data_IF_493054156029
#
_entry.id   IF_493054156029
#
_cell.length_a   1.000
_cell.length_b   1.000
_cell.length_c   1.000
_cell.angle_alpha   90.00
_cell.angle_beta   90.00
_cell.angle_gamma   90.00
#
_symmetry.space_group_name_H-M   'P 1'
#
loop_
_entity.id
_entity.type
_entity.pdbx_description
1 polymer ?
#
# COMPACT_ATOMS: atom_id res chain seq x y z
N UNK A 1 13.78 2.86 -9.66
CA UNK A 1 13.66 1.17 -9.31
C UNK A 1 12.18 0.82 -9.69
N UNK A 2 11.97 -0.18 -9.93
CA UNK A 2 10.86 -0.68 -10.54
C UNK A 2 10.01 -0.57 -9.17
N UNK A 3 9.16 -0.57 -9.50
CA UNK A 3 7.68 -1.07 -8.45
C UNK A 3 8.29 -1.70 -7.40
N UNK A 4 7.99 -2.87 -7.90
CA UNK A 4 8.27 -4.02 -7.22
C UNK A 4 9.49 -4.07 -5.92
N UNK A 5 10.80 -3.16 -6.80
CA UNK A 5 11.84 -2.87 -6.17
C UNK A 5 11.34 -1.43 -4.85
N UNK A 6 10.48 -0.84 -5.27
CA UNK A 6 10.38 0.52 -4.55
C UNK A 6 8.88 -0.29 -3.16
N UNK A 7 8.33 -1.00 -3.57
CA UNK A 7 7.10 -2.19 -2.32
C UNK A 7 8.12 -2.62 -1.72
N UNK A 8 8.98 -3.37 -1.94
CA UNK A 8 10.58 -4.08 -0.82
C UNK A 8 10.75 -2.90 -0.25
N UNK A 9 11.57 -1.84 -1.07
CA UNK A 9 12.15 -0.88 0.06
C UNK A 9 11.15 -0.64 1.12
N UNK A 10 10.05 -0.19 1.20
CA UNK A 10 8.65 0.05 1.74
C UNK A 10 8.65 -0.89 2.84
N UNK A 11 8.37 -1.76 2.71
CA UNK A 11 8.19 -3.26 3.68
C UNK A 11 9.44 -3.55 4.12
N UNK A 12 10.69 -3.25 3.92
CA UNK A 12 11.90 -3.07 4.50
C UNK A 12 12.26 -1.78 5.66
N UNK A 13 11.15 -1.02 5.46
CA UNK A 13 11.29 0.57 6.41
C UNK A 13 12.55 1.82 5.39
N UNK A 14 12.98 1.11 4.16
CA UNK A 14 13.46 1.67 3.66
C UNK A 14 12.81 3.07 2.68
N UNK A 15 13.44 4.03 1.99
CA UNK A 15 12.48 5.17 1.39
C UNK A 15 13.37 4.62 -0.41
N UNK A 16 12.62 4.65 -1.19
CA UNK A 16 12.75 4.39 -2.14
C UNK A 16 11.63 5.06 -3.80
N UNK A 17 12.13 4.75 -4.59
CA UNK A 17 11.45 6.09 -5.98
C UNK A 17 11.68 5.42 -7.03
N UNK A 18 10.07 5.23 -7.82
CA UNK A 18 9.96 5.12 -9.17
C UNK A 18 9.16 6.86 -9.89
N UNK A 19 8.63 6.21 -11.07
CA UNK A 19 8.42 7.23 -11.80
C UNK A 19 6.90 7.62 -11.16
N UNK A 20 6.25 6.64 -10.58
CA UNK A 20 4.62 6.90 -10.11
C UNK A 20 4.51 6.15 -9.01
N UNK A 21 5.23 5.58 -8.05
CA UNK A 21 5.51 4.81 -6.74
C UNK A 21 6.91 5.53 -5.81
N UNK A 22 6.17 5.93 -4.72
CA UNK A 22 7.57 6.43 -3.60
C UNK A 22 7.01 5.88 -2.40
N UNK A 23 8.01 5.61 -1.72
CA UNK A 23 8.10 5.29 -0.25
C UNK A 23 9.42 6.56 0.28
N UNK A 24 8.70 7.18 1.22
CA UNK A 24 9.43 8.08 1.69
C UNK A 24 8.72 8.70 2.93
N UNK A 25 9.96 8.20 4.47
CA UNK A 25 9.47 8.43 5.64
C UNK A 25 8.38 7.53 6.13
N UNK A 26 8.63 6.03 5.73
CA UNK A 26 7.74 4.65 6.02
C UNK A 26 6.26 5.20 5.30
N UNK A 27 6.15 6.10 4.72
CA UNK A 27 5.03 6.04 3.80
C UNK A 27 4.76 5.44 2.13
N UNK A 28 3.64 5.00 1.55
CA UNK A 28 3.63 4.51 0.44
C UNK A 28 2.65 5.08 -0.35
N UNK A 29 3.32 6.06 -1.75
CA UNK A 29 2.22 7.16 -2.09
C UNK A 29 2.38 6.30 -3.49
N UNK A 30 1.54 6.41 -4.54
CA UNK A 30 1.03 5.77 -5.70
C UNK A 30 0.31 7.40 -6.25
N UNK A 31 0.92 7.67 -6.85
CA UNK A 31 0.62 9.01 -7.67
C UNK A 31 0.35 10.34 -7.17
N UNK A 32 1.17 10.45 -5.80
CA UNK A 32 0.99 11.32 -4.81
C UNK A 32 -0.73 10.99 -3.70
N UNK A 33 -1.39 10.20 -3.86
CA UNK A 33 -2.01 9.39 -2.86
C UNK A 33 -1.43 8.15 -2.25
N UNK A 34 -1.38 8.12 -0.85
CA UNK A 34 -0.76 7.76 0.42
C UNK A 34 -1.76 6.22 0.47
N UNK A 35 -1.26 5.12 -0.12
CA UNK A 35 -1.74 3.82 -0.21
C UNK A 35 -1.41 2.83 0.70
N UNK A 36 0.17 3.32 1.65
CA UNK A 36 0.27 2.82 2.63
C UNK A 36 1.09 3.17 4.15
N UNK A 37 0.99 3.09 4.91
CA UNK A 37 2.31 3.33 6.31
C UNK A 37 2.95 2.26 6.70
N UNK A 38 4.08 2.73 7.33
CA UNK A 38 4.02 2.09 8.45
C UNK A 38 3.62 2.19 10.01
N UNK A 39 3.29 1.04 10.66
CA UNK A 39 2.25 1.34 11.64
C UNK A 39 2.86 0.36 12.86
N UNK A 40 2.83 0.51 14.28
CA UNK A 40 3.37 -0.32 15.08
C UNK A 40 5.00 -0.96 15.20
N UNK A 41 5.17 -0.71 13.56
CA UNK A 41 6.38 -1.41 13.05
C UNK A 41 5.75 -2.37 12.21
N UNK A 42 4.93 -1.93 11.51
CA UNK A 42 4.19 -3.26 10.56
C UNK A 42 4.15 -2.07 8.99
N UNK A 43 3.92 -2.56 8.02
CA UNK A 43 3.88 -2.13 6.90
C UNK A 43 2.13 -2.11 6.52
N UNK A 44 1.52 -1.37 6.69
CA UNK A 44 0.27 -0.77 6.55
C UNK A 44 -0.37 -0.64 5.02
N UNK A 45 -0.95 -1.70 4.32
CA UNK A 45 -1.55 -1.18 3.51
C UNK A 45 -2.81 -0.84 3.76
N UNK A 46 -3.55 0.28 2.01
CA UNK A 46 -4.62 0.25 2.38
C UNK A 46 -5.56 0.08 1.34
N UNK A 47 -6.92 -0.76 1.50
CA UNK A 47 -7.87 -0.77 0.53
C UNK A 47 -8.03 0.48 -0.26
N UNK A 48 -7.40 0.94 -1.36
CA UNK A 48 -7.90 1.80 -2.06
C UNK A 48 -8.52 0.88 -3.63
N UNK A 49 -8.94 -0.08 -3.56
CA UNK A 49 -9.81 -0.84 -4.68
C UNK A 49 -10.64 -0.66 -4.67
N UNK A 50 -11.64 -1.48 -5.87
CA UNK A 50 -13.04 -1.43 -5.54
C UNK A 50 -13.80 -2.22 -4.55
N UNK A 51 -12.76 -3.19 -4.44
CA UNK A 51 -13.95 -4.21 -3.78
C UNK A 51 -13.13 -4.54 -2.23
N UNK A 52 -14.07 -4.98 -0.98
CA UNK A 52 -13.48 -5.62 0.29
C UNK A 52 -12.68 -6.20 0.57
N UNK A 53 -11.58 -6.55 0.92
CA UNK A 53 -10.36 -7.25 1.17
C UNK A 53 -10.43 -7.83 2.77
N UNK A 54 -9.36 -8.70 2.60
CA UNK A 54 -9.38 -9.25 3.99
C UNK A 54 -7.70 -9.23 4.48
N UNK A 55 -7.39 -9.33 5.24
CA UNK A 55 -6.25 -8.84 6.08
C UNK A 55 -5.70 -10.65 6.38
N UNK A 56 -4.57 -11.06 6.66
CA UNK A 56 -4.15 -12.23 7.22
C UNK A 56 -4.45 -12.57 8.15
N UNK A 57 -5.50 -12.08 9.57
CA UNK A 57 -5.34 -12.03 10.65
C UNK A 57 -7.12 -11.82 11.15
N UNK A 58 -7.84 -12.30 9.56
CA UNK A 58 -9.20 -12.45 9.13
C UNK A 58 -9.86 -11.22 9.65
N UNK A 59 -9.49 -10.12 9.69
CA UNK A 59 -10.41 -8.72 9.41
C UNK A 59 -10.67 -8.10 8.05
N UNK A 60 -11.80 -8.05 7.65
CA UNK A 60 -12.34 -7.50 6.83
C UNK A 60 -11.54 -6.03 6.55
N UNK A 61 -11.28 -5.51 5.57
CA UNK A 61 -10.66 -4.07 5.30
C UNK A 61 -12.15 -3.50 4.01
N UNK A 62 -12.65 -2.66 4.26
CA UNK A 62 -13.07 -1.80 3.72
C UNK A 62 -12.48 -1.40 2.53
N UNK A 63 -13.17 -1.29 1.56
CA UNK A 63 -13.13 -0.99 0.26
C UNK A 63 -12.96 0.39 0.28
N UNK A 64 -11.83 1.24 -0.10
CA UNK A 64 -11.91 2.71 -0.65
C UNK A 64 -12.94 3.72 -1.60
N UNK A 65 -13.44 2.31 -2.70
CA UNK A 65 -14.54 2.86 -3.99
C UNK A 65 -13.50 2.93 -5.25
N UNK A 66 -12.46 3.38 -5.12
CA UNK A 66 -11.32 3.38 -6.35
C UNK A 66 -11.44 2.87 -7.28
N UNK A 67 -11.78 2.92 -8.24
CA UNK A 67 -11.87 1.98 -9.62
C UNK A 67 -10.48 2.39 -10.24
N UNK A 68 -9.55 3.06 -10.29
CA UNK A 68 -8.38 3.69 -10.87
C UNK A 68 -7.27 2.09 -11.25
N UNK A 69 -7.62 1.85 -12.17
CA UNK A 69 -6.51 -0.03 -12.50
C UNK A 69 -4.78 0.88 -11.95
N UNK A 70 -4.29 1.60 -12.07
CA UNK A 70 -2.71 1.62 -11.95
C UNK A 70 -2.83 1.99 -10.46
N UNK A 71 -3.15 2.76 -9.60
CA UNK A 71 -3.11 2.78 -8.47
C UNK A 71 -3.95 1.20 -7.58
N UNK A 72 -4.27 0.49 -8.22
CA UNK A 72 -5.13 -1.16 -7.81
C UNK A 72 -3.77 -1.62 -8.00
N UNK A 73 -3.07 -1.54 -9.17
CA UNK A 73 -1.81 -2.42 -9.57
C UNK A 73 -0.79 -2.57 -8.30
N UNK A 74 -0.51 -1.07 -7.97
CA UNK A 74 0.02 -0.76 -7.31
C UNK A 74 -0.49 -1.15 -5.64
N UNK A 75 -1.31 -0.84 -5.77
CA UNK A 75 -1.75 -1.46 -3.92
C UNK A 75 -1.70 -3.32 -4.05
N UNK A 76 -2.49 -3.76 -5.17
CA UNK A 76 -1.58 -5.38 -5.35
C UNK A 76 -0.59 -5.28 -5.22
N UNK A 77 0.55 -4.77 -5.80
CA UNK A 77 1.63 -4.60 -5.51
C UNK A 77 2.02 -4.92 -4.13
N UNK A 78 1.79 -3.82 -3.01
CA UNK A 78 1.74 -3.80 -1.79
C UNK A 78 1.23 -4.61 -0.94
N UNK A 79 0.41 -4.96 -1.64
CA UNK A 79 0.25 -6.63 -0.31
C UNK A 79 0.85 -7.96 -0.15
N UNK A 80 1.87 -7.74 -1.40
CA UNK A 80 2.88 -9.03 -1.98
C UNK A 80 3.46 -8.75 -0.37
N UNK A 81 3.87 -8.02 0.15
CA UNK A 81 4.88 -6.93 1.21
C UNK A 81 4.42 -6.68 2.04
N UNK A 82 3.15 -6.24 2.37
CA UNK A 82 2.61 -5.72 3.51
C UNK A 82 1.44 -5.97 3.64
N UNK A 83 0.89 -5.71 5.20
CA UNK A 83 -0.40 -6.59 5.66
C UNK A 83 -1.50 -5.58 5.27
N UNK A 84 -2.61 -5.58 4.99
CA UNK A 84 -4.04 -4.79 4.72
C UNK A 84 -4.66 -4.29 5.73
N UNK A 85 -4.90 -3.02 6.21
CA UNK A 85 -5.84 -2.53 7.50
C UNK A 85 -6.60 -1.62 6.58
N UNK A 86 -7.68 -1.15 7.37
CA UNK A 86 -8.66 0.04 7.19
C UNK A 86 -7.98 0.99 7.49
N UNK A 87 -8.23 2.56 6.47
CA UNK A 87 -7.74 3.62 6.99
C UNK A 87 -8.46 4.19 7.67
N UNK A 88 -7.93 4.62 9.25
CA UNK A 88 -8.69 5.29 10.09
C UNK A 88 -8.90 6.88 9.93
N UNK A 89 -10.04 7.33 10.03
CA UNK A 89 -10.08 8.50 9.27
C UNK A 89 -9.33 10.04 9.98
#
# INVERSE_FOLDING_TARGET
MTNLQVTQAWAAGKDGHSLNLHSIAGKLYSYGLCIGMWRDGLPVVFNYTAHDDGNPFGHKVSSGGFQSKTTSCHVGLARRVGYCFQKED
#
